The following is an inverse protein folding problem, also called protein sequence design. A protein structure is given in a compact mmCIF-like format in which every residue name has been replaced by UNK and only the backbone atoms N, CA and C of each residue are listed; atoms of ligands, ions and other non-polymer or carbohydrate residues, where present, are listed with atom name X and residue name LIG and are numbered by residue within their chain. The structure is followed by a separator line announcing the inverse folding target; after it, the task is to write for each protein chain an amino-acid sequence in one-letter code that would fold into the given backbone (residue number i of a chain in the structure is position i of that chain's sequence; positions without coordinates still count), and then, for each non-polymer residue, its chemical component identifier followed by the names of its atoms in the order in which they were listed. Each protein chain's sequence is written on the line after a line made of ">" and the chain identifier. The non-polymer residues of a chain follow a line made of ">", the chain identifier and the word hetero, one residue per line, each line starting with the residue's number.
data_IF_018466438347
#
_entry.id   IF_018466438347
#
_cell.length_a   1.000
_cell.length_b   1.000
_cell.length_c   1.000
_cell.angle_alpha   90.00
_cell.angle_beta   90.00
_cell.angle_gamma   90.00
#
_symmetry.space_group_name_H-M   'P 1'
#
loop_
_entity.id
_entity.type
_entity.pdbx_description
1 polymer ?
#
# COMPACT_ATOMS: atom_id res chain seq x y z
N UNK A 1 3.32 -13.21 16.46
CA UNK A 1 4.05 -12.41 16.56
C UNK A 1 5.30 -12.22 15.43
N UNK A 2 5.32 -11.61 14.58
CA UNK A 2 6.29 -11.18 13.48
C UNK A 2 7.37 -10.56 14.18
N UNK A 3 8.66 -11.21 14.04
CA UNK A 3 9.92 -10.42 14.76
C UNK A 3 10.95 -10.61 13.39
N UNK A 4 10.80 -9.68 12.53
CA UNK A 4 11.44 -9.44 11.12
C UNK A 4 13.16 -9.23 11.82
N UNK A 5 13.92 -9.39 11.00
CA UNK A 5 15.66 -9.31 11.27
C UNK A 5 16.02 -7.78 11.24
N UNK A 6 16.40 -6.76 11.11
CA UNK A 6 17.15 -5.49 10.77
C UNK A 6 18.16 -6.11 10.34
N UNK A 7 17.98 -5.21 8.81
CA UNK A 7 19.02 -5.67 7.64
C UNK A 7 19.86 -4.15 7.84
N UNK A 8 20.00 -3.41 8.56
CA UNK A 8 20.67 -2.22 8.72
C UNK A 8 22.38 -2.69 9.05
N UNK A 9 22.68 -3.98 9.93
CA UNK A 9 23.41 -4.36 10.60
C UNK A 9 24.38 -5.07 9.10
N UNK A 10 23.57 -5.58 8.56
CA UNK A 10 23.90 -6.11 7.12
C UNK A 10 24.18 -5.16 5.67
N UNK A 11 23.93 -3.54 6.01
CA UNK A 11 24.22 -2.92 5.40
C UNK A 11 23.29 -2.49 4.18
N UNK A 12 22.34 -2.86 4.61
CA UNK A 12 21.15 -2.40 3.59
C UNK A 12 20.93 -1.18 3.74
N UNK A 13 20.16 -0.57 3.18
CA UNK A 13 19.90 0.70 3.01
C UNK A 13 18.48 1.08 2.35
N UNK A 14 17.70 1.94 3.20
CA UNK A 14 16.51 2.54 2.94
C UNK A 14 16.92 3.59 1.00
N UNK A 15 16.84 3.24 -0.07
CA UNK A 15 16.81 4.29 -0.74
C UNK A 15 15.97 4.68 -0.85
N UNK A 16 16.30 6.44 -1.86
CA UNK A 16 15.14 6.73 -2.24
C UNK A 16 14.19 6.52 -2.71
N UNK A 17 13.20 6.71 -2.65
CA UNK A 17 12.14 6.13 -3.79
C UNK A 17 11.74 6.70 -5.39
N UNK A 18 12.50 7.95 -4.72
CA UNK A 18 12.54 8.95 -5.84
C UNK A 18 13.51 8.63 -6.93
N UNK A 19 14.44 8.47 -6.32
CA UNK A 19 15.45 7.60 -7.49
C UNK A 19 14.95 6.30 -8.14
N UNK A 20 14.74 6.24 -9.33
CA UNK A 20 14.23 5.18 -9.73
C UNK A 20 15.65 3.72 -9.68
N UNK A 21 15.14 3.13 -9.81
CA UNK A 21 16.14 1.80 -9.84
C UNK A 21 17.45 1.26 -10.96
N UNK A 22 18.60 1.92 -10.09
CA UNK A 22 19.85 1.17 -11.15
C UNK A 22 20.02 0.24 -11.58
N UNK A 23 20.45 -0.21 -12.62
CA UNK A 23 20.93 -1.05 -13.25
C UNK A 23 21.33 -2.75 -11.80
N UNK A 24 21.91 -2.31 -10.84
CA UNK A 24 22.79 -3.40 -10.17
C UNK A 24 21.09 -3.66 -9.39
N UNK A 25 20.17 -3.15 -8.97
CA UNK A 25 19.21 -3.21 -8.17
C UNK A 25 18.16 -3.96 -9.35
N UNK A 26 18.15 -3.81 -10.66
CA UNK A 26 17.46 -4.45 -11.52
C UNK A 26 18.08 -5.82 -11.55
N UNK A 27 19.43 -5.81 -11.77
CA UNK A 27 19.81 -7.22 -11.84
C UNK A 27 19.79 -8.12 -10.61
N UNK A 28 19.95 -7.61 -9.05
CA UNK A 28 19.71 -8.71 -8.52
C UNK A 28 18.07 -8.70 -8.25
N UNK A 29 17.42 -8.17 -8.63
CA UNK A 29 16.18 -8.24 -8.55
C UNK A 29 15.31 -9.75 -9.45
N UNK A 30 16.14 -9.45 -10.90
CA UNK A 30 15.98 -10.48 -11.53
C UNK A 30 16.46 -11.93 -11.19
N UNK A 31 17.84 -11.85 -10.81
CA UNK A 31 17.96 -12.68 -10.12
C UNK A 31 17.44 -13.61 -8.92
N UNK A 32 16.57 -13.03 -7.82
CA UNK A 32 15.84 -13.30 -6.48
C UNK A 32 14.12 -13.84 -7.23
N UNK A 33 13.55 -12.59 -8.18
CA UNK A 33 12.55 -13.06 -8.25
C UNK A 33 12.14 -14.23 -8.69
N UNK A 34 12.63 -15.20 -9.76
CA UNK A 34 12.61 -16.64 -10.00
C UNK A 34 12.74 -17.43 -8.83
N UNK A 35 12.93 -17.82 -7.82
CA UNK A 35 13.41 -18.27 -6.45
C UNK A 35 12.24 -18.14 -5.61
N UNK A 36 11.79 -16.73 -5.47
CA UNK A 36 10.76 -16.46 -4.52
C UNK A 36 9.19 -17.01 -5.83
N UNK A 37 9.15 -16.63 -6.64
CA UNK A 37 8.25 -17.08 -7.49
C UNK A 37 8.11 -18.85 -7.15
N UNK A 38 9.53 -19.78 -7.45
CA UNK A 38 9.13 -21.13 -7.31
C UNK A 38 8.75 -21.35 -6.26
N UNK A 39 9.24 -20.57 -4.73
CA UNK A 39 8.73 -20.98 -3.43
C UNK A 39 7.40 -20.54 -3.39
N UNK A 40 7.08 -19.77 -3.82
CA UNK A 40 5.98 -19.36 -3.63
C UNK A 40 4.58 -20.29 -4.70
N UNK A 41 5.09 -20.75 -5.48
CA UNK A 41 4.55 -22.12 -6.45
C UNK A 41 4.74 -23.30 -5.57
N UNK A 42 5.50 -23.62 -4.78
CA UNK A 42 5.99 -24.93 -3.68
C UNK A 42 5.20 -24.85 -2.68
N UNK A 43 5.41 -23.53 -1.74
CA UNK A 43 3.97 -22.90 -0.97
C UNK A 43 2.75 -23.70 -1.47
N UNK A 44 1.96 -22.65 -2.86
CA UNK A 44 0.66 -22.88 -2.66
C UNK A 44 0.17 -24.22 -3.48
N UNK A 45 1.37 -25.10 -3.50
CA UNK A 45 0.84 -26.57 -4.11
C UNK A 45 0.61 -27.51 -2.53
N UNK A 46 1.56 -27.14 -1.92
CA UNK A 46 1.71 -27.84 -0.16
C UNK A 46 0.31 -27.29 0.52
N UNK A 47 0.15 -26.25 0.31
CA UNK A 47 -1.10 -25.27 1.17
C UNK A 47 -1.74 -24.17 0.86
N UNK A 48 -2.72 -24.37 -0.33
CA UNK A 48 -3.17 -23.20 -0.97
C UNK A 48 -3.97 -22.62 0.04
N UNK A 49 -4.38 -22.55 0.96
CA UNK A 49 -5.59 -21.94 1.59
C UNK A 49 -4.34 -20.86 2.41
N UNK A 50 -3.07 -21.40 2.70
CA UNK A 50 -1.71 -20.14 3.34
C UNK A 50 -1.73 -18.96 2.31
N UNK A 51 -1.43 -19.29 1.01
CA UNK A 51 -1.51 -18.11 0.27
C UNK A 51 -2.84 -17.44 -0.40
N UNK A 52 -4.05 -18.68 -0.09
CA UNK A 52 -5.13 -16.93 -0.27
C UNK A 52 -5.42 -16.62 0.96
N UNK A 53 -5.13 -17.13 1.68
CA UNK A 53 -5.08 -16.32 3.06
C UNK A 53 -4.30 -15.11 3.47
N UNK A 54 -2.85 -15.48 2.93
CA UNK A 54 -1.87 -14.33 3.20
C UNK A 54 -2.51 -13.10 1.97
N UNK A 55 -2.30 -13.84 0.72
CA UNK A 55 -2.46 -12.58 -0.43
C UNK A 55 -3.95 -12.04 -0.33
N UNK A 56 -4.84 -12.30 0.31
CA UNK A 56 -6.19 -11.44 0.49
C UNK A 56 -5.91 -10.56 1.02
N UNK A 57 -5.96 -9.43 0.33
CA UNK A 57 -5.64 -7.87 0.67
C UNK A 57 -7.01 -7.14 1.53
N UNK A 58 -6.76 -7.18 3.30
CA UNK A 58 -7.87 -7.02 4.35
C UNK A 58 -7.56 -5.77 4.39
N UNK A 59 -7.04 -4.59 4.18
CA UNK A 59 -6.95 -3.12 4.57
C UNK A 59 -8.18 -2.32 4.05
N UNK A 60 -9.18 -3.19 2.94
CA UNK A 60 -9.95 -2.31 2.06
C UNK A 60 -11.15 -3.53 2.21
N UNK A 61 -11.28 -4.06 3.06
CA UNK A 61 -12.13 -5.28 3.34
C UNK A 61 -13.02 -4.39 4.60
N UNK A 62 -14.36 -4.54 4.21
CA UNK A 62 -15.41 -3.87 5.18
C UNK A 62 -15.72 -4.39 6.45
N UNK A 63 -15.12 -5.63 6.37
CA UNK A 63 -15.38 -6.65 7.69
C UNK A 63 -14.23 -6.56 8.76
N UNK A 64 -13.48 -5.80 8.72
CA UNK A 64 -12.00 -6.23 9.67
C UNK A 64 -11.35 -4.60 10.25
N UNK A 65 -11.38 -4.44 11.72
CA UNK A 65 -11.08 -3.81 12.23
C UNK A 65 -9.69 -2.52 12.02
N UNK A 66 -9.42 -3.54 11.27
CA UNK A 66 -7.71 -2.73 10.54
C UNK A 66 -8.57 -1.89 9.50
N UNK A 67 -9.49 -2.20 8.97
CA UNK A 67 -10.23 -1.31 7.69
C UNK A 67 -10.61 0.07 8.33
N UNK A 68 -11.32 -0.27 9.04
CA UNK A 68 -12.04 0.94 10.17
C UNK A 68 -10.77 1.53 10.40
N UNK A 69 -9.41 1.32 11.12
CA UNK A 69 -8.53 1.70 11.39
C UNK A 69 -7.88 3.16 10.83
N UNK A 70 -7.35 2.00 9.13
CA UNK A 70 -7.19 2.72 8.12
C UNK A 70 -8.18 4.06 7.15
N UNK A 71 -9.13 3.30 7.63
CA UNK A 71 -10.73 4.19 6.97
C UNK A 71 -10.80 5.86 7.73
N UNK A 72 -10.56 5.38 9.25
CA UNK A 72 -9.81 6.81 10.34
C UNK A 72 -8.69 7.65 9.81
N UNK A 73 -7.65 6.78 9.96
CA UNK A 73 -6.70 7.47 9.10
C UNK A 73 -6.69 8.39 8.39
N UNK A 74 -6.98 7.65 7.13
CA UNK A 74 -7.60 8.63 5.62
C UNK A 74 -8.53 9.89 6.40
N UNK A 75 -9.50 9.72 6.88
CA UNK A 75 -10.54 10.73 7.11
C UNK A 75 -9.79 11.79 7.97
N UNK A 76 -9.06 11.16 9.17
CA UNK A 76 -8.14 12.28 9.84
C UNK A 76 -7.25 12.95 9.22
N UNK A 77 -6.25 12.28 8.14
CA UNK A 77 -5.41 13.04 7.25
C UNK A 77 -6.17 13.93 6.52
N UNK A 78 -7.14 13.82 5.55
CA UNK A 78 -8.31 15.10 5.10
C UNK A 78 -8.52 16.27 6.32
N UNK A 79 -8.88 15.38 7.55
CA UNK A 79 -9.29 16.93 8.13
C UNK A 79 -8.43 17.92 8.62
N UNK A 80 -6.97 17.31 8.81
CA UNK A 80 -5.80 18.19 9.11
C UNK A 80 -5.20 18.93 7.86
N UNK A 81 -5.32 18.14 6.89
CA UNK A 81 -5.12 19.37 5.47
C UNK A 81 -5.90 20.12 5.03
N UNK A 82 -7.46 19.99 5.65
CA UNK A 82 -8.19 20.79 4.93
C UNK A 82 -8.38 22.27 6.12
N UNK A 83 -7.98 21.65 7.17
CA UNK A 83 -7.85 22.77 8.57
C UNK A 83 -6.59 23.30 8.37
N UNK A 84 -5.41 22.68 7.67
CA UNK A 84 -4.03 23.75 7.09
C UNK A 84 -4.71 24.78 6.03
N UNK A 85 -5.36 24.28 5.43
CA UNK A 85 -5.89 24.78 4.10
C UNK A 85 -6.62 26.07 4.42
N UNK A 86 -8.00 25.87 5.27
CA UNK A 86 -8.46 26.71 5.90
C UNK A 86 -7.58 27.84 6.73
N UNK A 87 -6.76 28.12 7.54
CA UNK A 87 -5.78 28.76 8.00
C UNK A 87 -4.89 29.21 7.45
N UNK A 88 -4.24 28.76 6.08
CA UNK A 88 -3.45 28.91 4.78
C UNK A 88 -3.81 30.33 4.20
N UNK A 89 -3.79 31.70 4.14
CA UNK A 89 -4.61 32.64 3.44
C UNK A 89 -4.55 32.52 1.74
N UNK A 90 -3.11 31.78 1.81
CA UNK A 90 -2.92 31.67 0.06
C UNK A 90 -3.70 30.38 -0.11
N UNK A 91 -4.27 30.09 -0.07
CA UNK A 91 -5.00 28.23 -0.12
C UNK A 91 -6.46 28.56 0.21
N UNK A 92 -6.78 29.36 1.00
CA UNK A 92 -7.92 29.46 1.51
C UNK A 92 -9.64 29.49 0.56
N UNK A 93 -8.79 29.74 -0.70
CA UNK A 93 -10.24 29.76 -1.98
C UNK A 93 -9.94 28.55 -2.68
N UNK A 94 -9.23 27.80 -2.11
CA UNK A 94 -9.35 26.21 -2.71
C UNK A 94 -10.05 25.61 -1.73
N UNK A 95 -10.47 25.85 -0.13
CA UNK A 95 -11.18 24.91 0.83
C UNK A 95 -12.34 24.14 0.25
N UNK A 96 -13.28 24.89 -0.53
CA UNK A 96 -14.16 24.06 -1.17
C UNK A 96 -14.05 23.50 -2.01
N UNK A 97 -13.41 22.86 -2.86
CA UNK A 97 -13.00 21.93 -3.61
C UNK A 97 -12.16 20.93 -3.44
N UNK A 98 -11.37 21.27 -1.93
CA UNK A 98 -10.65 20.26 -1.14
C UNK A 98 -11.60 19.28 -0.41
N UNK A 99 -12.94 20.07 0.43
CA UNK A 99 -13.52 19.75 1.39
C UNK A 99 -14.53 18.38 0.46
N UNK A 100 -15.16 19.13 -0.71
CA UNK A 100 -15.85 18.09 -1.66
C UNK A 100 -14.96 16.89 -2.36
N UNK A 101 -13.47 17.38 -2.75
CA UNK A 101 -13.00 16.19 -2.99
C UNK A 101 -12.57 15.09 -2.24
N UNK A 102 -12.20 15.42 -0.92
CA UNK A 102 -12.12 14.71 0.37
C UNK A 102 -13.76 14.17 0.59
N UNK A 103 -14.61 14.66 0.77
CA UNK A 103 -15.74 13.63 1.41
C UNK A 103 -15.72 11.95 0.91
N UNK A 104 -15.72 11.45 -0.28
CA UNK A 104 -15.42 10.45 -1.03
C UNK A 104 -14.14 9.98 -0.91
N UNK A 105 -13.22 10.18 -0.70
CA UNK A 105 -12.03 9.85 -0.88
C UNK A 105 -11.96 8.78 -0.67
N UNK A 106 -12.34 7.94 0.61
CA UNK A 106 -11.97 6.74 0.61
C UNK A 106 -12.90 5.60 -0.46
N UNK A 107 -14.27 5.91 -0.72
CA UNK A 107 -15.30 5.64 -1.48
C UNK A 107 -14.26 5.31 -2.82
N UNK A 108 -13.87 5.80 -2.93
CA UNK A 108 -13.00 6.20 -4.53
C UNK A 108 -11.63 5.56 -4.53
N UNK A 109 -11.13 5.37 -3.38
CA UNK A 109 -9.49 4.94 -3.20
C UNK A 109 -10.03 3.50 -3.22
N UNK A 110 -10.72 3.11 -2.58
CA UNK A 110 -11.20 1.55 -2.61
C UNK A 110 -12.16 0.80 -3.94
N UNK A 111 -12.75 1.66 -4.76
CA UNK A 111 -13.40 1.80 -5.82
C UNK A 111 -12.18 0.96 -7.20
N UNK A 112 -11.15 2.32 -7.32
CA UNK A 112 -9.60 2.07 -7.80
C UNK A 112 -9.06 0.64 -7.33
N UNK A 113 -8.79 0.17 -6.32
CA UNK A 113 -8.08 -0.71 -5.85
C UNK A 113 -8.80 -2.16 -6.33
N UNK A 114 -10.23 -1.96 -5.88
CA UNK A 114 -11.12 -3.22 -6.65
C UNK A 114 -11.19 -3.09 -8.13
N UNK A 115 -11.23 -2.57 -8.92
CA UNK A 115 -10.66 -2.16 -10.75
C UNK A 115 -9.28 -2.99 -10.46
N UNK A 116 -8.33 -2.83 -9.86
CA UNK A 116 -7.18 -3.25 -10.36
C UNK A 116 -7.12 -4.53 -9.70
N UNK A 117 -7.80 -5.37 -9.20
CA UNK A 117 -7.51 -6.90 -8.84
C UNK A 117 -8.10 -7.83 -9.44
N UNK A 118 -8.63 -6.83 -10.74
CA UNK A 118 -9.19 -7.88 -11.88
C UNK A 118 -7.94 -8.34 -12.85
N UNK A 119 -6.37 -8.35 -12.57
CA UNK A 119 -5.33 -8.74 -13.08
C UNK A 119 -4.61 -9.11 -12.21
N UNK A 120 -4.57 -10.51 -11.95
CA UNK A 120 -3.54 -11.40 -11.20
C UNK A 120 -2.33 -11.36 -11.92
N UNK A 121 -0.96 -10.99 -11.45
CA UNK A 121 -0.34 -10.16 -12.19
C UNK A 121 0.91 -11.09 -12.11
N UNK A 122 0.78 -12.47 -10.97
CA UNK A 122 1.81 -13.37 -10.96
C UNK A 122 1.13 -14.89 -9.98
N UNK A 123 0.19 -15.24 -10.97
CA UNK A 123 -0.19 -17.14 -11.01
C UNK A 123 -0.30 -17.41 -12.36
#
# INVERSE_FOLDING_TARGET
>A
KVVLEDLDERGFVNIDKLASLDFEHCRWYLIAAPSLHAVSFAVHKDNPQLVEYIGKEKWFADDMFHSDMFRNMVRSACKVFIDMIEKTERFKKHTGIVKRATEDLWIKVVEIRNERSRFLNVL
#
